data_IF_654707501917
#
_entry.id   IF_654707501917
#
_cell.length_a   1.000
_cell.length_b   1.000
_cell.length_c   1.000
_cell.angle_alpha   90.00
_cell.angle_beta   90.00
_cell.angle_gamma   90.00
#
_symmetry.space_group_name_H-M   'P 1'
#
loop_
_entity.id
_entity.type
_entity.pdbx_description
1 polymer ?
#
# COMPACT_ATOMS: atom_id res chain seq x y z
N UNK A 1 24.63 15.27 -0.56
CA UNK A 1 23.29 14.69 -1.11
C UNK A 1 22.75 15.28 -2.49
N UNK A 2 22.43 13.91 -3.55
CA UNK A 2 22.36 14.28 -5.09
C UNK A 2 20.79 13.99 -4.62
N UNK A 3 20.06 14.98 -4.97
CA UNK A 3 18.81 14.94 -5.17
C UNK A 3 18.05 14.52 -6.42
N UNK A 4 17.12 13.73 -6.61
CA UNK A 4 16.56 12.84 -8.34
C UNK A 4 15.65 14.19 -8.56
N UNK A 5 15.15 14.77 -7.63
CA UNK A 5 14.00 15.93 -8.02
C UNK A 5 13.83 16.66 -6.63
N UNK A 6 13.05 17.68 -6.93
CA UNK A 6 12.19 18.49 -5.71
C UNK A 6 11.58 19.27 -5.97
N UNK A 7 10.19 19.18 -4.84
CA UNK A 7 8.64 19.87 -4.88
C UNK A 7 9.15 20.90 -4.31
N UNK A 8 8.45 22.01 -4.72
CA UNK A 8 8.78 23.63 -4.20
C UNK A 8 7.04 23.74 -3.91
N UNK A 9 6.61 24.13 -2.46
CA UNK A 9 5.24 24.78 -1.60
C UNK A 9 4.45 23.50 -1.92
N UNK A 10 3.62 23.80 -1.54
CA UNK A 10 1.86 22.58 -1.62
C UNK A 10 1.88 21.30 -2.45
N UNK A 11 1.67 20.34 -2.18
CA UNK A 11 0.95 19.31 -3.36
C UNK A 11 -0.34 19.25 -3.48
N UNK A 12 -0.69 19.47 -4.55
CA UNK A 12 -2.20 19.75 -4.55
C UNK A 12 -2.40 18.40 -5.66
N UNK A 13 -1.43 18.33 -6.42
CA UNK A 13 -1.66 16.94 -7.76
C UNK A 13 -0.70 15.85 -7.25
N UNK A 14 -1.50 14.73 -6.91
CA UNK A 14 -0.93 13.43 -7.00
C UNK A 14 -1.11 12.51 -8.06
N UNK A 15 -0.77 11.25 -8.89
CA UNK A 15 -1.37 9.99 -9.20
C UNK A 15 -0.80 9.22 -8.35
N UNK A 16 -1.62 8.01 -8.21
CA UNK A 16 -1.27 6.84 -7.30
C UNK A 16 -1.42 5.50 -8.12
N UNK A 17 -0.86 4.90 -7.89
CA UNK A 17 -0.84 3.33 -8.95
C UNK A 17 -0.70 1.87 -8.16
N UNK A 18 -1.07 2.08 -6.73
CA UNK A 18 -1.56 0.78 -6.13
C UNK A 18 -2.62 1.41 -4.83
N UNK A 19 -3.37 0.52 -4.83
CA UNK A 19 -4.51 0.65 -3.97
C UNK A 19 -3.75 0.60 -2.70
N UNK A 20 -2.98 0.28 -1.97
CA UNK A 20 -2.40 0.83 -0.34
C UNK A 20 -1.99 2.30 -0.45
N UNK A 21 -1.26 3.33 -1.67
CA UNK A 21 -1.54 4.50 -1.54
C UNK A 21 -2.79 5.35 -1.12
N UNK A 22 -3.96 4.75 -1.89
CA UNK A 22 -4.77 5.36 -1.58
C UNK A 22 -5.59 5.07 -0.27
N UNK A 23 -5.68 4.45 0.26
CA UNK A 23 -5.71 3.99 2.01
C UNK A 23 -5.21 5.35 2.89
N UNK A 24 -3.68 5.24 2.58
CA UNK A 24 -3.15 6.48 3.33
C UNK A 24 -3.46 7.38 3.28
N UNK A 25 -4.08 8.38 1.90
CA UNK A 25 -4.44 9.68 1.69
C UNK A 25 -5.55 9.78 2.16
N UNK A 26 -6.50 8.71 2.17
CA UNK A 26 -7.47 9.07 2.81
C UNK A 26 -7.54 8.80 4.45
N UNK A 27 -6.65 7.92 5.10
CA UNK A 27 -6.39 8.44 6.64
C UNK A 27 -5.83 9.51 7.23
N UNK A 28 -4.98 10.47 6.11
CA UNK A 28 -4.75 11.88 6.41
C UNK A 28 -5.90 12.71 5.80
N UNK A 29 -6.88 12.48 5.48
CA UNK A 29 -8.47 13.36 5.01
C UNK A 29 -7.40 14.35 3.85
N UNK A 30 -6.58 13.36 2.74
CA UNK A 30 -5.61 14.06 1.78
C UNK A 30 -6.07 13.67 0.24
N UNK A 31 -7.29 13.08 0.21
CA UNK A 31 -7.99 12.16 -1.31
C UNK A 31 -8.11 13.53 -2.15
N UNK A 32 -8.39 14.77 -1.89
CA UNK A 32 -8.38 15.89 -2.80
C UNK A 32 -7.06 16.09 -3.62
N UNK A 33 -6.08 15.59 -3.22
CA UNK A 33 -5.20 16.31 -4.02
C UNK A 33 -4.63 14.95 -4.97
N UNK A 34 -5.59 13.68 -5.29
CA UNK A 34 -5.27 12.47 -5.73
C UNK A 34 -6.32 12.87 -7.14
N UNK A 35 -5.50 13.44 -8.16
CA UNK A 35 -6.36 13.38 -9.24
C UNK A 35 -6.26 12.03 -10.81
N UNK A 36 -5.35 11.23 -10.15
CA UNK A 36 -5.50 9.91 -10.94
C UNK A 36 -5.04 8.99 -9.70
N UNK A 37 -5.61 7.80 -10.27
CA UNK A 37 -5.35 6.47 -9.85
C UNK A 37 -5.12 5.24 -10.87
N UNK A 38 -4.44 4.00 -10.22
CA UNK A 38 -4.97 2.78 -10.99
C UNK A 38 -5.99 1.94 -10.51
N UNK A 39 -6.79 2.39 -9.70
CA UNK A 39 -8.27 1.46 -8.76
C UNK A 39 -9.23 2.44 -9.97
N UNK A 40 -10.05 1.65 -10.50
CA UNK A 40 -11.83 1.52 -11.04
C UNK A 40 -12.09 1.46 -10.26
N UNK A 41 -13.45 2.34 -10.16
CA UNK A 41 -14.19 2.82 -8.93
C UNK A 41 -15.08 1.58 -8.84
N UNK A 42 -15.24 0.44 -9.41
CA UNK A 42 -16.29 -0.69 -8.95
C UNK A 42 -15.17 -1.38 -8.54
N UNK A 43 -14.14 -1.47 -8.44
CA UNK A 43 -12.96 -2.39 -7.55
C UNK A 43 -12.34 -1.06 -6.19
N UNK A 44 -13.07 -0.17 -6.45
CA UNK A 44 -12.31 0.96 -5.38
C UNK A 44 -12.72 0.66 -3.63
N UNK A 45 -12.81 0.57 -2.48
CA UNK A 45 -12.81 -0.01 -1.38
C UNK A 45 -12.82 1.18 -0.47
N UNK A 46 -12.08 2.33 -0.86
CA UNK A 46 -11.74 3.60 -0.11
C UNK A 46 -13.05 5.00 -0.52
N UNK A 47 -13.72 4.68 0.29
CA UNK A 47 -15.37 5.34 -0.43
C UNK A 47 -14.69 7.22 -0.62
N UNK A 48 -13.45 7.83 -0.15
CA UNK A 48 -13.30 9.12 -0.45
C UNK A 48 -13.41 8.89 -1.67
N UNK A 49 -11.78 8.09 -2.12
CA UNK A 49 -11.25 8.10 -3.49
C UNK A 49 -12.80 7.27 -4.03
N UNK A 50 -13.50 6.41 -4.24
CA UNK A 50 -14.47 6.05 -4.85
C UNK A 50 -15.54 7.18 -5.36
N UNK A 51 -16.00 7.96 -4.62
CA UNK A 51 -16.82 9.42 -4.47
C UNK A 51 -15.90 10.45 -5.68
N UNK A 52 -14.39 10.65 -5.48
CA UNK A 52 -13.88 11.29 -6.32
C UNK A 52 -13.81 10.77 -7.93
N UNK A 53 -13.58 9.51 -7.82
CA UNK A 53 -13.97 8.92 -9.07
C UNK A 53 -15.47 8.36 -9.57
N UNK A 54 -16.24 9.00 -8.95
CA UNK A 54 -18.03 8.66 -9.52
C UNK A 54 -17.79 10.10 -9.96
N UNK A 55 -17.71 11.27 -9.07
CA UNK A 55 -17.88 12.72 -9.75
C UNK A 55 -16.64 13.35 -10.77
N UNK A 56 -16.02 12.57 -11.06
CA UNK A 56 -14.57 12.96 -11.89
C UNK A 56 -13.50 13.94 -11.63
N UNK A 57 -13.66 14.43 -9.48
CA UNK A 57 -12.54 15.40 -9.38
C UNK A 57 -11.30 14.01 -9.15
N UNK A 58 -11.28 12.53 -9.45
CA UNK A 58 -10.01 12.16 -9.73
C UNK A 58 -10.40 11.16 -10.98
N UNK A 59 -9.17 10.40 -11.47
CA UNK A 59 -9.96 9.71 -12.90
C UNK A 59 -8.70 8.34 -12.94
N UNK A 60 -9.13 7.40 -13.03
CA UNK A 60 -8.64 6.16 -13.87
C UNK A 60 -7.43 6.27 -14.51
N UNK A 61 -6.42 6.06 -14.93
CA UNK A 61 -5.27 6.08 -15.16
C UNK A 61 -4.94 4.72 -15.97
N UNK A 62 -5.67 3.90 -15.65
CA UNK A 62 -5.12 2.19 -16.56
C UNK A 62 -4.26 2.08 -15.30
N UNK A 63 -3.70 0.13 -15.94
CA UNK A 63 -3.01 -0.71 -15.12
C UNK A 63 -1.47 -0.22 -15.09
N UNK A 64 -0.55 -1.01 -14.62
CA UNK A 64 0.79 -1.27 -14.64
C UNK A 64 1.14 -1.73 -15.85
N UNK A 65 0.05 -2.66 -16.59
CA UNK A 65 0.20 -3.69 -17.78
C UNK A 65 -0.58 -2.71 -18.73
N UNK A 66 -0.67 -1.51 -18.70
CA UNK A 66 -2.08 -0.70 -19.63
C UNK A 66 -2.63 0.65 -19.12
N UNK A 67 -1.26 1.21 -18.88
CA UNK A 67 -1.00 2.75 -18.41
C UNK A 67 -1.88 3.95 -19.30
N UNK A 68 -2.37 4.67 -19.07
CA UNK A 68 -2.46 6.12 -19.98
C UNK A 68 -1.46 7.08 -19.46
N UNK A 69 -0.46 7.12 -20.35
CA UNK A 69 0.42 7.89 -20.06
C UNK A 69 0.62 9.40 -20.38
N UNK A 70 -0.25 9.66 -21.60
CA UNK A 70 -0.99 10.65 -21.82
C UNK A 70 -2.27 11.46 -21.19
N UNK A 71 -3.19 10.25 -20.90
CA UNK A 71 -3.75 11.74 -19.40
C UNK A 71 -3.22 11.62 -18.55
N UNK A 72 -2.35 10.84 -17.62
CA UNK A 72 -1.25 10.86 -16.34
C UNK A 72 -0.52 12.09 -16.96
N UNK A 73 0.16 12.57 -17.93
CA UNK A 73 0.68 13.80 -18.77
C UNK A 73 -0.16 15.20 -18.29
N UNK A 74 -1.39 15.14 -19.44
CA UNK A 74 -2.38 15.89 -18.88
C UNK A 74 -3.23 16.17 -17.29
N UNK A 75 -2.63 15.35 -16.69
CA UNK A 75 -3.21 15.85 -15.44
C UNK A 75 -2.07 16.82 -14.47
N UNK A 76 -1.55 16.86 -15.33
CA UNK A 76 0.10 17.41 -14.70
C UNK A 76 0.55 17.43 -13.11
N UNK A 77 0.80 15.87 -12.70
CA UNK A 77 0.75 15.60 -11.47
C UNK A 77 2.02 16.60 -10.82
N UNK A 78 2.31 16.66 -10.06
CA UNK A 78 3.68 17.28 -9.18
C UNK A 78 4.31 16.17 -8.41
N UNK A 79 3.89 14.84 -8.28
CA UNK A 79 4.18 13.40 -7.81
C UNK A 79 3.76 12.41 -8.34
N UNK A 80 4.03 11.42 -8.75
CA UNK A 80 3.17 10.05 -8.90
C UNK A 80 4.02 8.85 -8.40
N UNK A 81 2.98 8.61 -7.07
CA UNK A 81 3.13 7.36 -6.38
C UNK A 81 3.26 6.07 -7.12
N UNK A 82 4.35 5.42 -7.49
CA UNK A 82 4.47 3.59 -7.63
C UNK A 82 4.97 2.59 -6.86
N UNK A 83 4.32 1.60 -7.26
CA UNK A 83 4.74 0.76 -6.38
C UNK A 83 6.23 0.02 -6.57
N UNK A 84 6.77 -0.77 -5.35
CA UNK A 84 8.20 -1.06 -5.79
C UNK A 84 8.32 -2.11 -6.52
N UNK A 85 7.35 -3.12 -6.97
CA UNK A 85 7.32 -4.03 -7.84
C UNK A 85 8.43 -3.80 -8.90
N UNK A 86 8.77 -4.88 -9.33
CA UNK A 86 9.31 -5.13 -10.79
C UNK A 86 8.82 -4.31 -11.98
N UNK A 87 7.48 -4.77 -11.97
CA UNK A 87 6.90 -4.62 -13.12
C UNK A 87 6.33 -2.69 -12.49
N UNK A 88 6.48 -1.97 -11.56
CA UNK A 88 6.30 -0.47 -11.48
C UNK A 88 7.42 -0.09 -11.72
N UNK A 89 8.59 -0.30 -11.50
CA UNK A 89 10.02 0.07 -11.87
C UNK A 89 9.85 0.03 -13.27
N UNK A 90 9.75 -0.59 -14.28
CA UNK A 90 9.61 -0.10 -15.60
C UNK A 90 8.52 0.77 -16.27
N UNK A 91 7.14 1.14 -15.20
CA UNK A 91 6.52 1.62 -15.49
C UNK A 91 7.15 3.40 -14.99
N UNK A 92 7.90 3.35 -13.85
CA UNK A 92 8.23 4.02 -13.24
C UNK A 92 9.56 5.16 -14.15
N UNK A 93 10.17 3.99 -15.02
CA UNK A 93 11.22 4.89 -15.50
C UNK A 93 10.71 5.43 -16.62
N UNK A 94 9.64 4.63 -17.78
CA UNK A 94 8.91 5.43 -18.49
C UNK A 94 7.87 6.53 -18.73
N UNK A 95 7.75 7.01 -17.26
CA UNK A 95 7.24 8.17 -16.59
C UNK A 95 8.73 9.51 -16.97
N UNK A 96 9.33 8.76 -16.16
CA UNK A 96 10.58 9.88 -15.61
C UNK A 96 10.74 9.94 -17.12
N UNK A 97 10.71 9.22 -18.11
CA UNK A 97 11.66 9.56 -19.34
C UNK A 97 10.58 10.73 -19.97
N UNK A 98 9.50 10.73 -19.80
CA UNK A 98 8.61 12.03 -19.75
C UNK A 98 8.63 13.07 -19.14
N UNK A 99 9.59 13.21 -18.41
CA UNK A 99 9.70 14.15 -17.68
C UNK A 99 8.96 13.98 -16.31
N UNK A 100 8.46 13.10 -16.20
CA UNK A 100 7.39 13.15 -14.75
C UNK A 100 8.08 12.65 -13.76
N UNK A 101 8.05 13.00 -12.23
CA UNK A 101 8.56 12.86 -11.06
C UNK A 101 7.69 11.98 -10.28
N UNK A 102 8.32 10.57 -10.44
CA UNK A 102 8.10 9.47 -9.54
C UNK A 102 8.65 8.95 -8.24
N UNK A 103 7.53 8.63 -7.63
CA UNK A 103 8.32 8.51 -5.42
C UNK A 103 7.89 6.97 -5.63
N UNK A 104 9.14 5.63 -5.22
CA UNK A 104 9.04 4.87 -4.91
C UNK A 104 8.67 4.04 -3.55
N UNK A 105 7.31 3.41 -3.57
CA UNK A 105 6.60 3.68 -2.37
C UNK A 105 6.63 1.96 -2.28
N UNK A 106 7.70 1.44 -1.26
CA UNK A 106 8.15 0.08 -0.36
C UNK A 106 7.50 -1.05 0.17
N UNK A 107 5.94 -0.34 0.85
CA UNK A 107 5.38 -0.38 1.70
C UNK A 107 5.42 -2.27 1.74
N UNK A 108 4.88 -2.71 0.65
CA UNK A 108 4.93 -4.48 0.36
C UNK A 108 6.16 -5.05 0.98
N UNK A 109 7.45 -4.54 0.73
CA UNK A 109 8.48 -4.97 1.37
C UNK A 109 8.79 -5.27 2.62
N UNK A 110 7.75 -4.73 4.04
CA UNK A 110 7.66 -4.55 5.03
C UNK A 110 7.73 -6.18 5.66
N UNK A 111 8.47 -6.75 6.67
CA UNK A 111 8.20 -7.53 7.03
C UNK A 111 6.92 -7.69 7.94
N UNK A 112 6.38 -6.04 8.78
CA UNK A 112 5.46 -6.35 10.04
C UNK A 112 4.77 -5.13 9.93
N UNK A 113 3.26 -5.18 10.18
CA UNK A 113 1.86 -4.85 10.08
C UNK A 113 2.45 -3.30 10.41
N UNK A 114 3.62 -2.91 10.72
CA UNK A 114 3.73 -1.43 11.65
C UNK A 114 4.45 -0.94 10.49
N UNK A 115 5.56 -1.55 10.74
CA UNK A 115 6.11 -1.08 9.06
C UNK A 115 5.28 -0.79 7.76
N UNK A 116 4.80 -1.79 7.27
CA UNK A 116 3.72 -1.29 6.66
C UNK A 116 2.74 0.16 6.79
N UNK A 117 2.46 0.43 7.64
CA UNK A 117 1.63 1.58 8.49
C UNK A 117 2.46 2.65 7.94
N UNK A 118 3.98 2.69 8.52
CA UNK A 118 4.31 3.94 8.94
C UNK A 118 4.87 4.51 7.44
N UNK A 119 4.35 3.63 6.25
CA UNK A 119 4.79 4.47 5.26
C UNK A 119 3.76 5.97 4.65
N UNK A 120 2.45 5.76 5.98
CA UNK A 120 1.32 6.97 5.62
C UNK A 120 2.64 7.93 6.24
N UNK A 121 3.65 8.03 6.74
CA UNK A 121 4.71 9.24 6.88
C UNK A 121 5.11 9.91 5.60
N UNK A 122 5.44 9.02 5.15
CA UNK A 122 6.20 9.32 3.93
C UNK A 122 4.96 10.44 3.05
N UNK A 123 3.68 9.98 3.07
CA UNK A 123 2.97 10.73 2.03
C UNK A 123 2.63 11.87 2.73
N UNK A 124 2.25 11.71 4.49
CA UNK A 124 2.11 13.21 5.37
C UNK A 124 3.18 14.05 4.90
N UNK A 125 4.48 14.01 4.77
CA UNK A 125 5.57 14.64 4.60
C UNK A 125 5.07 15.37 3.17
N UNK A 126 4.64 14.74 2.17
CA UNK A 126 4.13 15.44 0.64
C UNK A 126 3.08 16.53 0.82
N UNK A 127 1.95 15.70 1.62
CA UNK A 127 0.80 16.29 1.79
C UNK A 127 0.85 17.60 2.59
N UNK A 128 1.59 17.95 3.52
CA UNK A 128 1.98 18.66 4.98
C UNK A 128 1.17 18.52 5.96
N UNK A 129 0.68 16.90 5.98
CA UNK A 129 0.23 16.75 7.44
C UNK A 129 1.34 15.66 7.79
N UNK A 130 2.06 16.35 8.39
CA UNK A 130 3.37 15.31 9.14
C UNK A 130 2.06 14.77 10.34
N UNK A 131 2.48 15.66 11.27
CA UNK A 131 1.89 15.55 12.36
C UNK A 131 0.45 14.80 12.38
N UNK A 132 -0.50 14.73 11.49
CA UNK A 132 -1.83 13.98 11.49
C UNK A 132 -1.06 12.19 10.97
N UNK A 133 -0.24 12.36 10.52
CA UNK A 133 0.73 10.56 10.05
C UNK A 133 1.32 10.33 11.35
N UNK A 134 2.03 11.09 11.88
CA UNK A 134 2.63 10.76 13.10
C UNK A 134 1.66 9.88 14.30
N UNK A 135 0.36 11.43 13.97
CA UNK A 135 -0.35 10.52 15.59
C UNK A 135 -1.51 9.14 14.87
N UNK A 136 -1.76 9.39 13.88
CA UNK A 136 -2.33 7.96 13.72
C UNK A 136 -1.61 6.54 13.18
N UNK A 137 -0.42 7.10 13.48
CA UNK A 137 0.91 6.09 13.75
C UNK A 137 1.00 5.77 15.25
N UNK A 138 1.45 6.44 16.26
CA UNK A 138 0.99 6.38 17.88
C UNK A 138 0.06 5.54 18.00
N UNK A 139 -1.58 6.50 17.76
CA UNK A 139 -2.88 5.65 18.39
C UNK A 139 -3.35 4.77 17.66
N UNK A 140 -2.39 4.31 16.47
CA UNK A 140 -2.87 2.55 15.80
C UNK A 140 -1.86 1.59 16.90
N UNK A 141 -0.75 2.22 16.93
CA UNK A 141 0.33 1.62 18.12
C UNK A 141 -0.27 1.34 19.76
N UNK A 142 -0.91 2.27 19.66
CA UNK A 142 -1.23 1.96 20.85
C UNK A 142 -2.28 1.28 21.33
N UNK A 143 -3.52 1.02 20.04
CA UNK A 143 -4.19 -0.07 19.94
C UNK A 143 -3.52 -1.44 20.20
N UNK A 144 -2.82 -1.39 19.36
CA UNK A 144 -1.89 -2.69 19.10
C UNK A 144 -1.64 -3.08 20.12
N UNK A 145 -0.76 -2.04 21.00
CA UNK A 145 -0.21 -2.63 22.40
C UNK A 145 -1.28 -3.20 23.22
N UNK A 146 -2.26 -2.41 23.66
CA UNK A 146 -3.26 -2.98 24.14
C UNK A 146 -3.88 -4.96 23.72
N UNK A 147 -4.36 -5.24 22.48
CA UNK A 147 -4.20 -6.57 22.17
C UNK A 147 -3.24 -7.46 22.69
N UNK A 148 -2.22 -6.57 22.38
CA UNK A 148 -0.45 -7.54 22.80
C UNK A 148 -0.63 -8.10 24.22
N UNK A 149 -1.35 -6.55 25.15
CA UNK A 149 -1.07 -7.05 26.49
C UNK A 149 -2.15 -8.30 26.80
N UNK A 150 -3.41 -8.24 26.36
CA UNK A 150 -4.13 -9.42 26.34
C UNK A 150 -3.99 -10.48 25.78
N UNK A 151 -3.34 -10.85 24.88
CA UNK A 151 -2.83 -12.00 23.70
C UNK A 151 -1.75 -12.26 24.78
N UNK A 152 -0.33 -11.79 25.83
CA UNK A 152 0.19 -12.25 26.76
C UNK A 152 -0.52 -12.88 27.69
N UNK A 153 -1.40 -12.61 28.32
CA UNK A 153 -2.14 -13.62 29.53
C UNK A 153 -3.08 -14.60 28.67
N UNK A 154 -3.05 -15.07 27.29
CA UNK A 154 -3.73 -15.86 26.63
C UNK A 154 -2.95 -17.59 26.75
N UNK A 155 -4.13 -18.70 27.25
CA UNK A 155 -3.33 -19.69 27.33
C UNK A 155 -3.33 -20.32 26.19
N UNK A 156 -3.98 -20.13 25.20
CA UNK A 156 -4.71 -20.82 23.83
C UNK A 156 -3.85 -20.04 23.08
N UNK A 157 -3.01 -20.56 22.12
CA UNK A 157 -2.38 -20.12 21.00
C UNK A 157 -3.38 -21.02 19.55
N UNK A 158 -4.14 -20.88 18.82
CA UNK A 158 -4.53 -21.19 17.71
C UNK A 158 -3.76 -21.42 16.78
N UNK A 159 -3.78 -22.23 16.13
CA UNK A 159 -3.43 -22.48 14.57
C UNK A 159 -4.14 -21.48 13.62
N UNK A 160 -3.72 -21.00 12.46
CA UNK A 160 -4.02 -20.33 11.53
C UNK A 160 -3.66 -20.74 10.09
N UNK A 161 -4.32 -21.26 9.37
CA UNK A 161 -4.03 -21.13 7.84
C UNK A 161 -4.58 -20.25 6.95
N UNK A 162 -3.67 -19.50 6.60
CA UNK A 162 -4.02 -18.46 5.54
C UNK A 162 -3.20 -18.43 4.44
N UNK A 163 -4.34 -18.03 3.65
CA UNK A 163 -4.10 -18.96 2.36
C UNK A 163 -5.10 -17.58 1.19
N UNK A 164 -4.75 -17.81 -0.20
CA UNK A 164 -5.33 -17.16 -1.30
C UNK A 164 -5.37 -18.09 -2.29
N UNK A 165 -6.88 -18.14 -2.51
CA UNK A 165 -7.07 -18.93 -4.14
C UNK A 165 -7.34 -18.10 -5.16
N UNK A 166 -7.02 -18.28 -6.21
CA UNK A 166 -7.48 -17.87 -7.27
C UNK A 166 -7.94 -18.79 -8.47
N UNK A 167 -9.27 -18.66 -9.17
CA UNK A 167 -9.90 -19.44 -9.87
C UNK A 167 -9.32 -19.54 -10.56
N UNK A 168 -8.17 -18.97 -11.82
CA UNK A 168 -7.96 -20.05 -12.74
C UNK A 168 -6.17 -20.28 -12.11
N UNK A 169 -6.27 -20.57 -11.10
CA UNK A 169 -5.02 -21.27 -10.53
C UNK A 169 -4.92 -22.97 -9.58
N UNK A 170 -4.57 -23.78 -10.10
CA UNK A 170 -4.91 -24.95 -9.63
C UNK A 170 -4.39 -25.45 -8.28
N UNK A 171 -4.19 -24.46 -7.53
CA UNK A 171 -3.23 -24.21 -6.30
C UNK A 171 -3.72 -23.41 -5.39
N UNK A 172 -3.76 -23.35 -4.13
CA UNK A 172 -3.82 -22.77 -3.31
C UNK A 172 -2.42 -22.04 -2.58
N UNK A 173 -2.35 -20.67 -2.73
CA UNK A 173 -0.88 -19.90 -2.27
C UNK A 173 -0.84 -20.05 -0.61
N UNK A 174 -0.22 -20.24 0.14
CA UNK A 174 -0.53 -20.37 1.78
C UNK A 174 0.84 -19.38 2.22
N UNK A 175 -0.11 -18.71 3.24
CA UNK A 175 1.16 -17.56 3.58
C UNK A 175 2.54 -18.69 4.87
N UNK A 176 3.78 -18.00 4.71
CA UNK A 176 4.37 -19.03 5.52
C UNK A 176 5.27 -17.87 6.42
N UNK A 177 5.87 -17.98 7.57
CA UNK A 177 6.06 -17.32 8.69
C UNK A 177 7.32 -15.92 7.72
N UNK A 178 7.65 -16.13 6.64
CA UNK A 178 8.48 -15.05 6.04
C UNK A 178 7.34 -13.76 5.16
N UNK A 179 6.33 -14.28 5.65
CA UNK A 179 4.89 -13.13 4.89
C UNK A 179 5.28 -12.04 6.46
N UNK A 180 4.67 -10.75 6.02
CA UNK A 180 4.12 -9.91 6.74
C UNK A 180 3.13 -10.68 7.69
N UNK A 181 1.94 -11.21 7.28
CA UNK A 181 1.10 -11.72 7.34
C UNK A 181 1.24 -12.37 9.00
N UNK A 182 2.69 -13.23 8.81
CA UNK A 182 3.12 -14.02 10.33
C UNK A 182 2.99 -12.80 11.28
N UNK A 183 3.65 -11.54 11.64
CA UNK A 183 4.01 -10.75 12.27
C UNK A 183 2.38 -10.06 12.97
N UNK A 184 0.77 -10.28 11.83
CA UNK A 184 -0.42 -10.22 12.03
C UNK A 184 -0.71 -11.20 13.09
N UNK A 185 -0.69 -12.24 12.75
CA UNK A 185 -1.14 -13.63 13.13
C UNK A 185 -0.65 -13.61 14.97
N UNK A 186 0.83 -13.96 14.76
CA UNK A 186 1.61 -13.57 16.04
C UNK A 186 1.04 -12.41 16.81
N UNK A 187 0.84 -11.21 16.53
CA UNK A 187 0.39 -10.27 17.21
C UNK A 187 -0.79 -10.68 18.07
N UNK A 188 -1.51 -11.04 17.07
CA UNK A 188 -3.25 -11.61 17.09
C UNK A 188 -3.23 -13.13 18.59
N UNK A 189 -1.79 -13.64 19.04
CA UNK A 189 -2.10 -14.70 19.41
C UNK A 189 -2.22 -15.99 18.68
N UNK A 190 -1.92 -16.01 17.53
CA UNK A 190 -1.74 -17.33 16.49
C UNK A 190 -0.95 -17.67 16.31
N UNK A 191 -0.67 -18.84 15.34
CA UNK A 191 0.42 -19.57 15.11
C UNK A 191 -0.07 -19.92 13.43
N UNK A 192 1.21 -19.36 12.57
CA UNK A 192 0.58 -19.93 11.67
C UNK A 192 0.64 -21.14 11.14
N UNK A 193 -0.06 -22.23 10.60
CA UNK A 193 0.06 -23.95 10.49
C UNK A 193 1.34 -24.15 9.73
N UNK A 194 1.55 -23.49 8.82
CA UNK A 194 2.63 -23.52 7.88
C UNK A 194 4.17 -22.56 8.31
N UNK A 195 4.73 -22.86 9.53
CA UNK A 195 5.90 -22.10 9.60
C UNK A 195 7.27 -21.74 8.69
N UNK A 196 7.26 -22.76 7.69
CA UNK A 196 8.78 -23.38 7.46
C UNK A 196 8.54 -23.09 5.80
N UNK A 197 8.97 -21.60 5.14
CA UNK A 197 9.62 -21.62 4.44
C UNK A 197 10.22 -20.37 4.29
N UNK A 198 11.85 -20.74 4.68
CA UNK A 198 12.58 -19.40 5.30
C UNK A 198 13.04 -18.44 3.98
N UNK A 199 12.58 -18.94 2.57
CA UNK A 199 12.89 -18.12 1.59
C UNK A 199 11.61 -17.48 0.81
N UNK A 200 10.54 -18.01 0.87
CA UNK A 200 8.86 -17.47 0.11
C UNK A 200 8.13 -17.14 0.92
N UNK A 201 7.57 -16.09 0.87
CA UNK A 201 5.95 -15.35 1.25
C UNK A 201 5.61 -16.25 1.27
N UNK A 202 5.12 -17.55 0.60
CA UNK A 202 3.95 -18.49 0.38
C UNK A 202 4.74 -19.66 -0.48
N UNK A 203 4.22 -20.78 0.13
CA UNK A 203 3.73 -21.89 -0.85
C UNK A 203 2.42 -22.14 -1.46
N UNK A 204 2.50 -23.19 -2.49
CA UNK A 204 1.70 -23.75 -3.03
C UNK A 204 1.62 -24.75 -3.44
N UNK A 205 0.86 -25.08 -2.55
CA UNK A 205 -0.48 -26.36 -2.36
C UNK A 205 -1.39 -26.98 -3.49
N UNK A 206 -1.02 -27.79 -4.53
CA UNK A 206 -1.97 -28.74 -4.97
C UNK A 206 -3.04 -29.44 -4.45
N UNK A 207 -4.13 -28.74 -5.30
CA UNK A 207 -5.26 -30.20 -5.02
C UNK A 207 -5.02 -31.18 -5.23
#
# INVERSE_FOLDING_TARGET
>A
AQWDGKIEGEVTSVVTLASSHAGHFANLDAVDVVKGCSIKPESCYVNSLKTALENGSAVYVGTSSSLDQELIASLAPQVIFVGGMSSDVEVAQKLEESGLLCVYFGDFAEEDYMGRAQWIELIGAFVNKDQQARDFIRENKAQVDEVLAKVQSAEEHPSVLWYTHSSSAPHFNVRTDADYVNSIVSAAGGRLLFPQSAQDNSIKLSN
#
